data_IF_274100382553
#
_entry.id   IF_274100382553
#
_cell.length_a   1.000
_cell.length_b   1.000
_cell.length_c   1.000
_cell.angle_alpha   90.00
_cell.angle_beta   90.00
_cell.angle_gamma   90.00
#
_symmetry.space_group_name_H-M   'P 1'
#
loop_
_entity.id
_entity.type
_entity.pdbx_description
1 polymer ?
#
# COMPACT_ATOMS: atom_id res chain seq x y z
N UNK A 1 -9.67 -2.42 4.07
CA UNK A 1 -8.41 -1.74 3.64
C UNK A 1 -8.75 -1.10 2.51
N UNK A 2 -9.91 -1.15 1.97
CA UNK A 2 -9.90 -1.22 0.08
C UNK A 2 -10.70 0.52 -0.10
N UNK A 3 -11.38 0.85 0.86
CA UNK A 3 -12.25 1.94 1.27
C UNK A 3 -11.28 3.31 1.69
N UNK A 4 -10.35 2.65 2.64
CA UNK A 4 -9.11 3.57 3.14
C UNK A 4 -8.16 3.96 1.97
N UNK A 5 -7.66 2.98 0.92
CA UNK A 5 -6.69 2.99 -0.44
C UNK A 5 -7.63 3.80 -1.22
N UNK A 6 -8.46 3.91 -1.74
CA UNK A 6 -9.53 4.68 -2.21
C UNK A 6 -9.34 6.14 -2.02
N UNK A 7 -9.63 6.37 -0.91
CA UNK A 7 -9.59 7.55 0.04
C UNK A 7 -8.07 8.11 -0.11
N UNK A 8 -6.72 7.37 0.05
CA UNK A 8 -5.63 7.71 -0.18
C UNK A 8 -5.52 7.71 -1.30
N UNK A 9 -6.37 7.20 -2.49
CA UNK A 9 -6.01 7.79 -4.57
C UNK A 9 -6.63 9.00 -4.66
N UNK A 10 -7.31 9.17 -3.74
CA UNK A 10 -8.66 10.68 -4.16
C UNK A 10 -7.87 11.82 -3.71
N UNK A 11 -7.26 11.88 -2.52
CA UNK A 11 -6.25 13.02 -1.61
C UNK A 11 -4.98 12.73 -2.56
N UNK A 12 -4.48 11.92 -3.01
CA UNK A 12 -3.05 12.46 -3.73
C UNK A 12 -3.56 12.58 -5.28
N UNK A 13 -5.01 12.41 -6.12
CA UNK A 13 -5.13 13.60 -7.27
C UNK A 13 -5.02 14.90 -6.88
N UNK A 14 -5.62 15.15 -6.38
CA UNK A 14 -5.36 16.67 -5.51
C UNK A 14 -3.72 17.44 -6.17
N UNK A 15 -4.05 18.72 -6.62
CA UNK A 15 -2.86 18.98 -6.93
C UNK A 15 -2.02 20.04 -5.71
N UNK A 16 -2.59 20.30 -4.31
CA UNK A 16 -2.29 21.01 -3.36
C UNK A 16 -2.39 20.42 -2.18
N UNK A 17 -1.83 18.94 -2.42
CA UNK A 17 -1.15 18.62 -1.13
C UNK A 17 -0.83 18.98 -0.16
N UNK A 18 -1.20 18.83 0.70
CA UNK A 18 -0.32 19.44 2.03
C UNK A 18 1.00 18.25 2.91
N UNK A 19 1.81 18.29 3.32
CA UNK A 19 2.69 17.77 3.56
C UNK A 19 2.37 16.73 4.56
N UNK A 20 1.87 17.17 5.27
CA UNK A 20 1.16 16.33 6.74
C UNK A 20 0.40 15.02 6.29
N UNK A 21 -0.34 15.17 5.11
CA UNK A 21 -1.59 14.27 4.74
C UNK A 21 -0.67 13.09 3.88
N UNK A 22 0.42 14.18 3.30
CA UNK A 22 1.63 12.86 2.35
C UNK A 22 2.67 11.80 3.71
N UNK A 23 2.68 12.63 4.75
CA UNK A 23 3.22 11.73 5.95
C UNK A 23 1.90 10.91 6.52
N UNK A 24 1.00 11.75 6.71
CA UNK A 24 -0.38 10.58 7.59
C UNK A 24 -0.55 9.15 6.66
N UNK A 25 -0.46 9.63 4.99
CA UNK A 25 -0.59 8.24 4.21
C UNK A 25 0.77 7.23 4.24
N UNK A 26 1.35 7.45 4.31
CA UNK A 26 2.62 7.17 4.51
C UNK A 26 2.80 6.37 5.51
N UNK A 27 2.86 6.88 6.70
CA UNK A 27 2.53 6.30 7.85
C UNK A 27 1.73 5.13 7.85
N UNK A 28 0.46 5.42 7.67
CA UNK A 28 -0.37 4.36 7.43
C UNK A 28 0.10 3.27 6.28
N UNK A 29 0.57 3.45 4.93
CA UNK A 29 1.01 2.52 4.55
C UNK A 29 2.04 1.36 5.36
N UNK A 30 3.32 2.32 5.56
CA UNK A 30 4.81 1.70 6.52
C UNK A 30 4.06 0.56 7.94
N UNK A 31 2.61 1.02 8.46
CA UNK A 31 2.58 0.60 9.59
C UNK A 31 2.01 -0.80 9.37
N UNK A 32 1.33 -0.67 8.20
CA UNK A 32 0.45 -2.02 7.85
C UNK A 32 1.01 -3.27 7.57
N UNK A 33 0.85 -4.01 7.78
CA UNK A 33 1.35 -5.18 7.68
C UNK A 33 1.00 -6.29 6.70
N UNK A 34 -0.51 -6.01 6.31
CA UNK A 34 -0.80 -6.41 5.54
C UNK A 34 -0.20 -5.85 3.76
N UNK A 35 0.18 -4.55 3.87
CA UNK A 35 0.93 -4.47 2.66
C UNK A 35 2.53 -4.62 2.76
N UNK A 36 3.15 -4.45 3.66
CA UNK A 36 4.54 -4.55 4.21
C UNK A 36 4.72 -6.15 5.36
N UNK A 37 4.56 -7.28 4.85
CA UNK A 37 4.90 -8.22 5.80
C UNK A 37 6.48 -8.06 6.66
N UNK A 38 7.36 -7.68 6.28
CA UNK A 38 8.79 -7.42 6.56
C UNK A 38 8.79 -6.08 7.06
N UNK A 39 10.11 -5.41 7.30
CA UNK A 39 10.53 -4.25 7.27
C UNK A 39 11.14 -4.43 5.87
N UNK A 40 11.90 -5.18 5.62
CA UNK A 40 13.15 -5.18 4.23
C UNK A 40 11.65 -5.16 3.25
N UNK A 41 10.90 -5.09 3.05
CA UNK A 41 9.55 -5.21 1.92
C UNK A 41 9.18 -3.70 1.86
N UNK A 42 9.72 -3.06 2.84
CA UNK A 42 9.57 -1.79 2.77
C UNK A 42 10.71 -0.59 1.92
N UNK A 43 11.69 -1.19 1.86
CA UNK A 43 13.11 -1.18 1.17
C UNK A 43 12.39 -0.84 -0.35
N UNK A 44 12.27 -1.59 -0.90
CA UNK A 44 11.79 -0.85 -2.33
C UNK A 44 10.36 0.19 -2.61
N UNK A 45 9.86 0.22 -1.70
CA UNK A 45 8.48 1.56 -1.45
C UNK A 45 9.42 2.70 -1.58
N UNK A 46 10.45 2.66 0.12
CA UNK A 46 10.89 3.99 0.11
C UNK A 46 11.77 4.32 -1.33
N UNK A 47 12.32 3.75 -1.95
CA UNK A 47 13.30 3.95 -2.80
C UNK A 47 12.78 4.55 -4.25
N UNK A 48 11.19 3.35 -4.65
CA UNK A 48 10.33 3.44 -5.81
C UNK A 48 9.36 5.13 -5.53
N UNK A 49 9.07 5.19 -4.74
CA UNK A 49 8.66 6.09 -4.11
C UNK A 49 8.95 7.68 -4.15
N UNK A 50 9.78 7.68 -2.98
CA UNK A 50 10.68 8.76 -1.68
C UNK A 50 12.45 8.91 -2.51
N UNK A 51 12.69 8.18 -3.70
CA UNK A 51 14.11 8.09 -3.83
C UNK A 51 15.11 7.82 -2.67
N UNK A 52 14.51 6.98 -1.92
CA UNK A 52 15.19 6.76 -0.45
C UNK A 52 15.83 5.61 0.07
N UNK A 53 17.04 5.17 0.64
CA UNK A 53 17.57 4.87 1.20
C UNK A 53 18.44 4.66 2.25
N UNK A 54 18.36 3.59 3.05
CA UNK A 54 18.54 3.75 4.67
C UNK A 54 19.59 2.99 4.78
N UNK A 55 20.56 2.93 5.53
CA UNK A 55 21.08 2.03 6.53
C UNK A 55 20.37 0.81 7.59
N UNK A 56 20.81 0.01 7.02
CA UNK A 56 20.73 -0.77 8.22
C UNK A 56 19.96 -0.61 9.43
N UNK A 57 20.58 -0.74 10.48
CA UNK A 57 20.28 -0.20 11.92
C UNK A 57 18.75 0.73 11.76
N UNK A 58 18.74 1.35 10.63
CA UNK A 58 17.11 2.25 10.29
C UNK A 58 16.02 1.21 9.77
N UNK A 59 16.43 0.25 9.12
CA UNK A 59 15.60 -0.43 8.73
C UNK A 59 14.96 -1.93 9.60
N UNK A 60 15.90 -2.15 10.80
CA UNK A 60 15.59 -2.51 12.29
C UNK A 60 14.52 -2.54 12.51
N UNK A 61 13.84 -1.60 12.98
CA UNK A 61 12.21 -1.13 13.16
C UNK A 61 11.70 -0.73 12.27
N UNK A 62 10.22 -0.69 12.27
CA UNK A 62 9.14 -0.10 11.56
C UNK A 62 9.12 1.43 12.07
N UNK A 63 8.96 1.52 13.03
CA UNK A 63 8.76 2.90 13.34
C UNK A 63 10.35 3.88 13.30
N UNK A 64 11.23 3.02 13.22
CA UNK A 64 12.65 3.92 13.06
C UNK A 64 12.31 4.54 11.60
N UNK A 65 11.78 3.28 10.39
CA UNK A 65 11.83 3.95 8.98
C UNK A 65 11.15 5.16 9.15
N UNK A 66 9.24 4.87 9.58
CA UNK A 66 8.16 6.07 9.55
C UNK A 66 9.26 6.73 10.27
N UNK A 67 9.78 7.56 11.22
CA UNK A 67 10.26 8.84 11.48
C UNK A 67 11.31 9.39 10.98
N UNK A 68 11.72 8.34 10.47
CA UNK A 68 13.06 8.80 9.09
C UNK A 68 12.24 9.42 8.48
N UNK A 69 11.30 8.69 7.29
CA UNK A 69 10.87 8.86 6.14
C UNK A 69 9.64 10.18 6.45
N UNK A 70 8.70 10.14 7.27
CA UNK A 70 8.37 11.80 7.77
C UNK A 70 9.19 12.59 7.94
N UNK A 71 10.43 12.86 8.55
CA UNK A 71 11.41 13.81 8.82
C UNK A 71 11.65 13.74 6.96
N UNK A 72 12.23 13.00 6.82
CA UNK A 72 12.43 13.42 4.69
C UNK A 72 11.33 14.32 4.00
N UNK A 73 10.74 13.37 4.16
CA UNK A 73 9.31 14.18 3.11
C UNK A 73 9.28 15.42 3.94
N UNK A 74 9.04 15.94 5.09
CA UNK A 74 8.77 17.14 5.96
C UNK A 74 9.71 18.28 5.22
N UNK A 75 11.19 17.23 4.78
CA UNK A 75 12.32 18.60 4.57
C UNK A 75 11.98 18.70 2.82
N UNK A 76 11.38 17.56 2.16
CA UNK A 76 11.67 17.94 0.71
C UNK A 76 10.92 19.43 0.07
N UNK A 77 11.35 19.68 -0.87
CA UNK A 77 10.87 20.81 -1.89
C UNK A 77 9.92 20.69 -2.36
N UNK A 78 9.47 21.59 -3.02
CA UNK A 78 8.09 21.29 -3.97
C UNK A 78 7.91 20.37 -4.83
N UNK A 79 9.49 20.60 -5.84
CA UNK A 79 9.39 19.86 -7.17
C UNK A 79 9.59 18.58 -6.30
N UNK A 80 10.30 18.18 -5.65
CA UNK A 80 10.89 16.26 -4.93
C UNK A 80 9.66 16.29 -4.43
N UNK A 81 9.13 16.91 -3.32
CA UNK A 81 7.01 16.32 -3.13
C UNK A 81 6.03 16.39 -4.07
N UNK A 82 6.43 17.15 -5.00
CA UNK A 82 5.19 17.13 -5.66
C UNK A 82 5.46 15.70 -6.91
N UNK A 83 7.24 14.73 -7.14
CA UNK A 83 7.12 14.12 -8.19
C UNK A 83 7.14 13.00 -6.69
N UNK A 84 7.15 12.54 -5.25
CA UNK A 84 7.26 11.80 -4.44
C UNK A 84 5.32 11.60 -4.45
N UNK A 85 4.38 12.95 -4.36
CA UNK A 85 3.03 13.07 -4.54
C UNK A 85 2.60 11.90 -5.38
N UNK A 86 3.44 11.80 -6.58
CA UNK A 86 2.94 11.51 -8.13
C UNK A 86 3.20 9.69 -7.42
N UNK A 87 4.19 9.41 -7.56
CA UNK A 87 4.44 8.22 -7.36
C UNK A 87 3.60 7.50 -6.41
N UNK A 88 3.58 7.92 -5.07
CA UNK A 88 2.22 7.23 -3.88
C UNK A 88 1.46 7.19 -4.46
N UNK A 89 0.87 8.36 -5.26
CA UNK A 89 -0.58 8.00 -6.31
C UNK A 89 -0.11 6.78 -6.78
N UNK A 90 0.69 6.45 -7.46
CA UNK A 90 0.77 5.03 -8.43
C UNK A 90 1.21 4.36 -7.61
N UNK A 91 1.41 3.96 -6.82
CA UNK A 91 1.89 2.76 -5.76
C UNK A 91 0.61 2.16 -5.35
N UNK A 92 0.03 3.31 -4.89
CA UNK A 92 -1.79 3.43 -4.18
C UNK A 92 -2.57 2.76 -5.16
N UNK A 93 -2.60 2.99 -6.28
CA UNK A 93 -3.35 2.50 -7.37
C UNK A 93 -3.07 1.42 -7.96
N UNK A 94 -2.25 0.91 -8.26
CA UNK A 94 -1.59 -0.06 -8.44
C UNK A 94 -1.74 -1.28 -7.92
N UNK A 95 -1.43 -0.97 -6.37
CA UNK A 95 -1.89 -1.88 -4.94
C UNK A 95 -3.39 -2.10 -5.36
N UNK A 96 -4.19 -0.81 -4.92
CA UNK A 96 -5.83 -1.39 -5.27
C UNK A 96 -5.92 -1.97 -6.50
N UNK A 97 -5.34 -1.52 -7.43
CA UNK A 97 -5.55 -3.34 -8.78
C UNK A 97 -5.03 -4.06 -8.60
N UNK A 98 -4.30 -4.62 -8.03
CA UNK A 98 -3.77 -5.98 -7.52
C UNK A 98 -4.38 -6.60 -6.55
N UNK A 99 -5.16 -5.34 -5.36
CA UNK A 99 -5.78 -6.28 -4.68
C UNK A 99 -7.46 -6.71 -4.76
N UNK A 100 -8.10 -5.64 -5.85
CA UNK A 100 -9.30 -6.24 -6.53
C UNK A 100 -9.12 -7.82 -7.39
N UNK A 101 -8.06 -7.88 -8.12
CA UNK A 101 -7.84 -9.27 -9.07
C UNK A 101 -7.82 -10.16 -7.94
N UNK A 102 -7.07 -10.14 -6.98
CA UNK A 102 -6.88 -10.97 -5.37
C UNK A 102 -8.28 -11.22 -5.04
N UNK A 103 -9.32 -10.19 -4.71
CA UNK A 103 -10.27 -11.01 -4.01
C UNK A 103 -11.33 -11.66 -5.41
N UNK A 104 -11.39 -11.15 -6.58
CA UNK A 104 -12.12 -11.60 -7.87
C UNK A 104 -11.54 -12.77 -7.72
N UNK A 105 -10.14 -13.35 -7.55
CA UNK A 105 -9.47 -14.80 -7.59
C UNK A 105 -10.51 -15.45 -6.86
N UNK A 106 -10.38 -15.45 -5.47
CA UNK A 106 -10.72 -15.72 -4.57
C UNK A 106 -12.27 -16.10 -4.02
N UNK A 107 -12.87 -15.28 -4.89
CA UNK A 107 -14.21 -15.30 -4.59
C UNK A 107 -14.74 -16.35 -5.82
N UNK A 108 -14.07 -16.50 -6.86
CA UNK A 108 -14.39 -17.41 -7.99
C UNK A 108 -13.91 -18.96 -7.54
N UNK A 109 -12.83 -18.99 -7.00
CA UNK A 109 -12.31 -20.58 -6.01
C UNK A 109 -13.13 -20.91 -5.37
N UNK A 110 -13.93 -19.63 -4.54
CA UNK A 110 -14.75 -20.69 -3.31
C UNK A 110 -16.02 -20.95 -4.27
N UNK A 111 -16.61 -20.62 -5.01
CA UNK A 111 -17.52 -20.64 -5.77
C UNK A 111 -17.70 -21.40 -6.62
N UNK A 112 -16.69 -22.28 -6.97
CA UNK A 112 -16.69 -23.31 -8.00
C UNK A 112 -16.49 -24.75 -7.05
N UNK A 113 -15.66 -24.67 -5.80
CA UNK A 113 -15.45 -25.73 -5.24
C UNK A 113 -17.21 -26.33 -4.41
N UNK A 114 -17.67 -24.71 -3.52
CA UNK A 114 -18.99 -25.46 -3.24
C UNK A 114 -19.76 -25.68 -3.94
N UNK A 115 -19.96 -25.65 -5.34
CA UNK A 115 -21.12 -25.63 -6.32
C UNK A 115 -20.62 -27.54 -6.77
N UNK A 116 -19.39 -27.33 -6.97
CA UNK A 116 -18.97 -29.32 -6.81
C UNK A 116 -19.44 -30.30 -5.77
N UNK A 117 -19.02 -29.44 -4.24
CA UNK A 117 -19.74 -30.24 -3.66
C UNK A 117 -21.00 -30.51 -3.34
N UNK A 118 -21.75 -29.23 -3.34
CA UNK A 118 -23.27 -29.27 -3.24
C UNK A 118 -23.99 -30.31 -4.61
N UNK A 119 -23.31 -30.78 -5.60
CA UNK A 119 -23.26 -31.63 -6.31
C UNK A 119 -23.63 -33.37 -6.37
N UNK A 120 -22.47 -33.36 -5.61
CA UNK A 120 -22.26 -34.18 -4.80
C UNK A 120 -23.53 -34.95 -3.80
N UNK A 121 -23.78 -33.78 -3.39
CA UNK A 121 -24.52 -34.54 -2.52
C UNK A 121 -26.01 -34.62 -2.58
N UNK A 122 -26.48 -34.06 -4.26
CA UNK A 122 -27.30 -34.12 -4.28
C UNK A 122 -27.39 -35.69 -5.01
N UNK A 123 -26.56 -36.41 -5.38
CA UNK A 123 -26.36 -37.60 -5.91
C UNK A 123 -26.83 -38.69 -5.19
N UNK A 124 -27.38 -38.62 -3.74
CA UNK A 124 -27.09 -39.66 -3.25
C UNK A 124 -28.90 -39.69 -2.37
N UNK A 125 -29.77 -39.42 -2.90
CA UNK A 125 -31.26 -39.58 -3.00
C UNK A 125 -31.54 -40.38 -3.96
#
# INVERSE_FOLDING_TARGET
MNSKLNYYRSELKSKNVPKYKLIGITTELILNTSIFLKNEDIIPFLDAVYNLTYKEYIIKSRTMILARTARDIYKMENKEYESARKRLLDFVSIYLEKSAHINEMKNSSNNDFSKWMDGIKDGHN
#
